data_IF_158687258361
#
_entry.id   IF_158687258361
#
_cell.length_a   1.000
_cell.length_b   1.000
_cell.length_c   1.000
_cell.angle_alpha   90.00
_cell.angle_beta   90.00
_cell.angle_gamma   90.00
#
_symmetry.space_group_name_H-M   'P 1'
#
loop_
_entity.id
_entity.type
_entity.pdbx_description
1 polymer ?
#
# COMPACT_ATOMS: atom_id res chain seq x y z
N UNK A 1 1.48 -6.20 0.05
CA UNK A 1 2.26 -7.34 0.97
C UNK A 1 1.36 -8.27 1.02
N UNK A 2 1.05 -9.61 0.74
CA UNK A 2 0.10 -10.72 0.90
C UNK A 2 0.99 -11.79 1.53
N UNK A 3 0.21 -12.22 2.09
CA UNK A 3 -0.02 -13.68 3.20
C UNK A 3 -1.10 -14.17 3.59
N UNK A 4 -1.19 -15.70 2.91
CA UNK A 4 -2.44 -16.29 3.27
C UNK A 4 -4.10 -15.73 2.36
N UNK A 5 -3.94 -14.71 1.49
CA UNK A 5 -4.83 -13.98 1.24
C UNK A 5 -5.49 -14.07 -0.34
N UNK A 6 -5.02 -15.40 -0.75
CA UNK A 6 -5.84 -16.07 -1.93
C UNK A 6 -7.04 -15.48 -1.58
N UNK A 7 -8.22 -15.75 -0.56
CA UNK A 7 -9.71 -15.47 -0.64
C UNK A 7 -9.69 -13.98 -1.29
N UNK A 8 -9.38 -13.30 -0.80
CA UNK A 8 -9.55 -11.99 -0.84
C UNK A 8 -9.16 -10.68 -1.88
N UNK A 9 -7.56 -11.36 -2.26
CA UNK A 9 -6.46 -10.24 -2.97
C UNK A 9 -7.48 -10.40 -4.41
N UNK A 10 -7.71 -11.49 -5.18
CA UNK A 10 -8.55 -11.21 -6.57
C UNK A 10 -9.73 -10.18 -6.57
N UNK A 11 -10.57 -10.36 -5.27
CA UNK A 11 -11.86 -9.65 -5.75
C UNK A 11 -11.37 -8.11 -5.32
N UNK A 12 -10.42 -7.75 -4.47
CA UNK A 12 -9.97 -6.49 -4.28
C UNK A 12 -9.80 -5.99 -5.07
N UNK A 13 -8.30 -6.24 -6.15
CA UNK A 13 -8.12 -6.04 -7.23
C UNK A 13 -8.71 -5.84 -8.18
N UNK A 14 -9.91 -6.37 -8.66
CA UNK A 14 -10.35 -6.52 -10.14
C UNK A 14 -11.83 -5.31 -9.29
N UNK A 15 -12.51 -5.40 -8.10
CA UNK A 15 -12.75 -4.15 -7.59
C UNK A 15 -12.36 -2.81 -7.70
N UNK A 16 -11.18 -2.46 -7.10
CA UNK A 16 -10.29 -1.36 -7.25
C UNK A 16 -10.00 -1.29 -8.82
N UNK A 17 -9.79 -2.23 -9.29
CA UNK A 17 -9.54 -1.26 -10.91
C UNK A 17 -10.73 -1.35 -11.62
N UNK A 18 -12.11 -1.13 -11.45
CA UNK A 18 -13.11 -0.70 -11.60
C UNK A 18 -13.20 1.17 -11.49
N UNK A 19 -12.84 0.60 -9.59
CA UNK A 19 -13.16 1.97 -9.16
C UNK A 19 -12.48 3.06 -9.51
N UNK A 20 -11.21 3.00 -9.21
CA UNK A 20 -9.99 3.64 -9.57
C UNK A 20 -10.58 4.53 -10.91
N UNK A 21 -10.22 5.81 -10.94
CA UNK A 21 -10.43 7.09 -11.91
C UNK A 21 -9.19 7.86 -12.30
N UNK A 22 -8.30 6.86 -12.76
CA UNK A 22 -7.40 7.64 -12.58
C UNK A 22 -6.41 6.79 -14.04
N UNK A 23 -6.05 7.53 -15.10
CA UNK A 23 -5.80 6.74 -15.94
C UNK A 23 -4.49 6.17 -16.13
N UNK A 24 -3.79 6.72 -15.10
CA UNK A 24 -1.98 5.41 -15.12
C UNK A 24 -1.79 4.98 -13.91
N UNK A 25 -1.83 3.74 -13.53
CA UNK A 25 -1.41 3.12 -11.94
C UNK A 25 -1.33 1.53 -12.46
N UNK A 26 -0.30 0.91 -11.85
CA UNK A 26 -0.39 -0.04 -11.32
C UNK A 26 0.42 -0.73 -10.45
N UNK A 27 -0.74 -1.74 -10.06
CA UNK A 27 -0.27 -2.98 -9.08
C UNK A 27 0.51 -3.70 -8.91
N UNK A 28 1.44 -3.65 -7.71
CA UNK A 28 2.68 -4.40 -7.26
C UNK A 28 2.00 -5.44 -6.36
N UNK A 29 1.92 -6.91 -6.27
CA UNK A 29 1.74 -7.65 -5.39
C UNK A 29 2.12 -8.56 -5.13
N UNK A 30 3.24 -8.36 -3.76
CA UNK A 30 4.07 -8.69 -3.19
C UNK A 30 3.29 -10.64 -2.32
N UNK A 31 4.05 -11.78 -2.91
CA UNK A 31 3.73 -12.90 -2.27
C UNK A 31 4.98 -13.54 -1.95
N UNK A 32 4.77 -14.76 -1.35
CA UNK A 32 5.95 -15.81 -0.66
C UNK A 32 5.59 -16.84 -1.16
N UNK A 33 7.12 -17.44 -1.69
CA UNK A 33 6.90 -18.74 -1.73
C UNK A 33 6.60 -20.12 -1.13
N UNK A 34 6.43 -19.76 -0.34
CA UNK A 34 5.34 -21.12 0.44
C UNK A 34 4.21 -20.67 0.78
N UNK A 35 3.62 -19.76 -0.33
CA UNK A 35 2.28 -19.33 -0.39
C UNK A 35 1.33 -19.48 -1.27
N UNK A 36 1.33 -20.72 -2.29
CA UNK A 36 0.97 -21.32 -3.59
C UNK A 36 -0.09 -20.56 -3.89
N UNK A 37 -1.25 -20.95 -2.99
CA UNK A 37 -2.76 -20.33 -2.90
C UNK A 37 -2.73 -18.64 -3.47
N UNK A 38 -2.14 -17.97 -2.87
CA UNK A 38 -2.01 -16.61 -2.56
C UNK A 38 -1.40 -15.95 -3.90
N UNK A 39 -0.12 -16.89 -4.43
CA UNK A 39 0.70 -16.75 -5.64
C UNK A 39 -0.01 -17.16 -6.93
N UNK A 40 -1.19 -18.49 -6.93
CA UNK A 40 -2.18 -18.39 -8.07
C UNK A 40 -3.01 -17.75 -8.23
N UNK A 41 -3.46 -16.94 -7.35
CA UNK A 41 -4.41 -16.03 -7.05
C UNK A 41 -4.13 -14.63 -8.10
N UNK A 42 -2.61 -14.20 -7.59
CA UNK A 42 -2.29 -12.99 -7.99
C UNK A 42 -1.57 -12.89 -9.80
N UNK A 43 -1.22 -14.26 -9.54
CA UNK A 43 -1.04 -14.81 -11.53
C UNK A 43 -1.67 -14.85 -12.22
N UNK A 44 -3.07 -15.00 -11.81
CA UNK A 44 -4.58 -14.83 -12.35
C UNK A 44 -4.82 -13.63 -12.73
N UNK A 45 -4.33 -12.41 -11.91
CA UNK A 45 -4.81 -11.11 -12.02
C UNK A 45 -3.66 -10.47 -13.28
N UNK A 46 -2.31 -11.06 -12.89
CA UNK A 46 -1.74 -10.51 -13.80
C UNK A 46 -1.49 -10.95 -15.46
N UNK A 47 -2.14 -12.55 -15.42
CA UNK A 47 -2.36 -13.01 -17.11
C UNK A 47 -3.32 -12.25 -17.69
N UNK A 48 -4.38 -11.26 -16.94
CA UNK A 48 -5.67 -10.86 -17.45
C UNK A 48 -5.26 -9.08 -17.51
N UNK A 49 -4.30 -8.61 -16.62
CA UNK A 49 -4.52 -7.25 -16.69
C UNK A 49 -2.88 -7.04 -16.67
N UNK A 50 -2.87 -5.70 -17.84
CA UNK A 50 -1.04 -5.63 -18.29
C UNK A 50 -0.92 -4.69 -17.19
N UNK A 51 -1.45 -3.94 -16.13
CA UNK A 51 -0.95 -3.15 -15.12
C UNK A 51 -1.15 -4.08 -13.87
N UNK A 52 -1.19 -5.36 -13.44
CA UNK A 52 -0.87 -5.84 -12.65
C UNK A 52 -0.17 -7.04 -12.82
N UNK A 53 1.14 -6.50 -11.66
CA UNK A 53 2.44 -7.57 -11.29
C UNK A 53 2.79 -8.12 -10.32
N UNK A 54 2.94 -9.59 -10.11
CA UNK A 54 3.47 -10.09 -9.03
C UNK A 54 4.87 -9.94 -8.62
N UNK A 55 5.14 -9.60 -7.52
CA UNK A 55 6.14 -9.55 -7.20
C UNK A 55 6.68 -10.99 -5.75
N UNK A 56 7.75 -11.74 -6.34
CA UNK A 56 7.91 -12.74 -5.39
C UNK A 56 8.90 -12.58 -4.54
N UNK A 57 8.53 -12.73 -3.14
CA UNK A 57 9.90 -12.94 -2.04
C UNK A 57 10.77 -13.78 -2.89
N UNK A 58 12.14 -13.62 -2.40
CA UNK A 58 12.65 -14.70 -2.46
C UNK A 58 13.35 -15.79 -1.39
N UNK A 59 12.78 -15.53 -0.23
CA UNK A 59 12.41 -16.37 0.95
C UNK A 59 10.93 -16.70 1.22
N UNK A 60 10.76 -17.92 2.06
CA UNK A 60 9.76 -18.23 2.76
C UNK A 60 9.08 -16.89 3.40
N UNK A 61 7.71 -16.76 4.11
CA UNK A 61 7.08 -16.10 4.78
C UNK A 61 6.52 -16.75 5.66
N UNK A 62 5.77 -16.20 6.76
CA UNK A 62 5.99 -14.48 6.81
C UNK A 62 6.83 -13.61 7.18
N UNK A 63 7.26 -12.55 6.72
CA UNK A 63 8.12 -12.02 7.38
C UNK A 63 7.88 -10.70 7.18
N UNK A 64 8.00 -9.17 7.56
CA UNK A 64 7.83 -8.40 8.20
C UNK A 64 6.98 -7.69 7.01
N UNK A 65 6.24 -6.90 7.03
CA UNK A 65 5.48 -5.79 6.12
C UNK A 65 6.24 -5.33 5.79
N UNK A 66 7.74 -4.53 5.84
CA UNK A 66 8.58 -3.48 5.37
C UNK A 66 9.54 -4.71 4.71
N UNK A 67 9.88 -5.58 4.80
CA UNK A 67 10.36 -6.47 4.14
C UNK A 67 9.98 -7.14 2.83
N UNK A 68 8.67 -7.36 3.01
CA UNK A 68 7.85 -7.56 1.42
C UNK A 68 7.76 -6.22 0.62
N UNK A 69 7.90 -5.28 1.46
CA UNK A 69 7.41 -4.19 0.23
C UNK A 69 8.67 -3.59 -0.02
N UNK A 70 10.34 -4.71 0.82
CA UNK A 70 11.18 -3.86 -0.03
C UNK A 70 11.73 -4.76 -1.54
N UNK A 71 10.88 -5.79 -1.45
CA UNK A 71 11.17 -6.55 -2.35
C UNK A 71 10.07 -6.14 -3.63
N UNK A 72 8.80 -5.84 -3.62
CA UNK A 72 7.78 -4.92 -3.90
C UNK A 72 8.40 -3.93 -4.66
N UNK A 73 9.37 -3.01 -4.01
CA UNK A 73 9.72 -1.51 -4.63
C UNK A 73 11.34 -2.39 -5.56
N UNK A 74 11.89 -3.03 -5.33
CA UNK A 74 12.81 -3.29 -6.56
C UNK A 74 12.22 -4.12 -7.38
N UNK A 75 11.28 -4.77 -7.46
CA UNK A 75 10.28 -5.25 -8.69
C UNK A 75 10.05 -4.00 -9.21
N UNK A 76 9.29 -2.96 -8.70
CA UNK A 76 8.95 -1.69 -9.12
C UNK A 76 10.61 -1.29 -10.06
N UNK A 77 11.30 -0.96 -9.65
CA UNK A 77 12.28 -0.42 -10.21
C UNK A 77 13.25 -1.22 -11.66
N UNK A 78 12.86 -2.45 -11.27
CA UNK A 78 13.03 -3.42 -12.74
C UNK A 78 12.09 -3.57 -13.66
N UNK A 79 11.22 -3.38 -13.71
CA UNK A 79 9.62 -2.99 -13.96
C UNK A 79 10.14 -1.55 -14.96
N UNK A 80 10.19 -0.34 -14.13
CA UNK A 80 10.58 0.74 -14.90
C UNK A 80 12.09 0.88 -15.68
N UNK A 81 12.75 0.18 -15.71
CA UNK A 81 14.01 -0.33 -16.61
C UNK A 81 13.29 -1.08 -17.54
N UNK A 82 12.62 -1.92 -17.19
CA UNK A 82 11.95 -3.20 -18.56
C UNK A 82 11.14 -2.19 -19.75
N UNK A 83 10.31 -1.25 -18.77
CA UNK A 83 9.32 -0.71 -20.01
C UNK A 83 9.84 0.49 -20.07
N UNK A 84 10.83 1.37 -19.77
CA UNK A 84 11.56 2.11 -19.78
C UNK A 84 10.42 3.97 -19.23
N UNK A 85 9.59 3.64 -18.32
CA UNK A 85 8.71 4.18 -17.72
C UNK A 85 9.37 4.91 -16.09
N UNK A 86 8.80 5.64 -15.59
CA UNK A 86 8.79 5.95 -13.97
C UNK A 86 7.63 6.30 -13.87
N UNK A 87 7.82 5.61 -12.03
CA UNK A 87 6.30 5.70 -11.31
C UNK A 87 6.78 6.98 -10.54
N UNK A 88 5.64 8.30 -10.62
CA UNK A 88 6.09 9.59 -9.87
C UNK A 88 5.93 9.50 -7.91
N UNK A 89 4.65 8.37 -8.28
CA UNK A 89 4.32 8.14 -6.53
C UNK A 89 4.07 6.87 -6.83
N UNK A 90 4.45 6.31 -4.90
CA UNK A 90 4.05 4.78 -4.88
C UNK A 90 3.33 4.71 -3.50
N UNK A 91 1.77 4.07 -3.55
CA UNK A 91 1.06 3.71 -2.52
C UNK A 91 0.91 2.90 -2.02
N UNK A 92 0.48 2.48 -0.61
CA UNK A 92 0.66 1.37 -0.02
C UNK A 92 -0.58 0.99 0.55
N UNK A 93 -0.98 -0.12 0.10
CA UNK A 93 -2.39 -0.41 0.74
C UNK A 93 -2.47 -2.08 1.29
N UNK A 94 -3.25 -2.61 1.86
CA UNK A 94 -3.67 -3.85 2.34
C UNK A 94 -3.87 -4.71 1.01
N UNK A 95 -4.56 -6.13 1.65
CA UNK A 95 -4.74 -6.93 0.81
C UNK A 95 -6.78 -6.71 0.63
N UNK A 96 -7.29 -6.10 1.47
CA UNK A 96 -8.41 -6.06 1.54
C UNK A 96 -8.57 -4.90 1.65
N UNK A 97 -8.51 -3.87 0.81
CA UNK A 97 -8.53 -2.28 1.02
C UNK A 97 -9.07 -2.08 0.08
N UNK A 98 -10.74 -1.16 0.12
CA UNK A 98 -11.44 -0.33 -0.66
C UNK A 98 -10.95 0.75 -1.43
N UNK A 99 -10.53 1.29 -2.14
CA UNK A 99 -9.86 2.42 -2.80
C UNK A 99 -10.86 3.38 -3.37
N UNK A 100 -10.67 4.57 -2.59
CA UNK A 100 -11.49 5.46 -3.15
C UNK A 100 -11.62 6.04 -4.46
N UNK A 101 -12.60 6.23 -5.35
CA UNK A 101 -12.09 6.59 -6.89
C UNK A 101 -11.33 7.52 -7.48
N UNK A 102 -11.30 8.44 -6.31
CA UNK A 102 -10.45 9.93 -6.91
C UNK A 102 -9.32 9.69 -6.04
N UNK A 103 -8.86 8.68 -4.99
CA UNK A 103 -7.58 8.74 -4.27
C UNK A 103 -6.53 9.25 -4.42
N UNK A 104 -6.00 8.55 -6.31
CA UNK A 104 -5.20 8.62 -6.52
C UNK A 104 -4.44 9.93 -7.46
N UNK A 105 -5.91 10.86 -8.03
CA UNK A 105 -5.64 12.03 -8.21
C UNK A 105 -5.63 13.14 -6.59
N UNK A 106 -6.18 12.73 -5.30
CA UNK A 106 -6.07 13.57 -4.81
C UNK A 106 -4.52 13.51 -4.16
N UNK A 107 -3.88 12.27 -4.00
CA UNK A 107 -2.24 11.88 -3.42
C UNK A 107 -1.65 12.72 -4.78
N UNK A 108 -2.11 12.24 -5.71
CA UNK A 108 -1.04 12.85 -6.69
C UNK A 108 -0.80 14.59 -6.65
N UNK A 109 -1.85 14.87 -6.03
CA UNK A 109 -2.12 16.51 -6.25
C UNK A 109 -1.30 16.92 -5.16
N UNK A 110 -1.26 16.41 -4.08
CA UNK A 110 -0.99 16.76 -2.82
C UNK A 110 0.52 16.23 -2.87
N UNK A 111 0.90 15.17 -3.59
CA UNK A 111 2.56 14.62 -3.64
C UNK A 111 3.33 15.83 -4.55
N UNK A 112 3.03 16.86 -5.13
CA UNK A 112 3.42 18.06 -5.76
C UNK A 112 4.53 18.85 -4.91
N UNK A 113 3.90 19.38 -3.29
CA UNK A 113 4.13 19.68 -2.67
C UNK A 113 5.08 19.05 -1.35
N UNK A 114 4.16 17.96 -1.33
CA UNK A 114 4.63 16.78 0.18
C UNK A 114 5.36 15.64 -0.05
N UNK A 115 6.32 15.08 0.30
CA UNK A 115 6.95 14.02 0.27
C UNK A 115 6.44 13.10 0.62
N UNK A 116 5.21 13.10 1.88
CA UNK A 116 4.50 11.83 2.05
C UNK A 116 3.02 12.39 1.94
N UNK A 117 1.93 11.72 1.54
CA UNK A 117 0.47 11.93 2.06
C UNK A 117 -0.46 10.54 2.56
N UNK A 118 -0.39 10.84 4.03
CA UNK A 118 -1.41 10.19 4.41
C UNK A 118 -2.76 9.91 4.10
N UNK A 119 -3.71 9.64 3.41
CA UNK A 119 -5.66 9.43 3.22
C UNK A 119 -5.99 8.47 4.21
N UNK A 120 -7.29 9.54 4.68
CA UNK A 120 -8.10 8.58 6.29
C UNK A 120 -8.47 7.22 5.48
N UNK A 121 -8.42 6.33 6.32
CA UNK A 121 -8.30 4.55 6.05
C UNK A 121 -9.72 4.78 7.52
N UNK A 122 -11.00 4.45 7.21
CA UNK A 122 -11.84 4.36 7.99
C UNK A 122 -12.24 2.43 7.81
N UNK A 123 -12.48 2.20 8.89
CA UNK A 123 -12.95 0.51 8.75
C UNK A 123 -14.87 0.64 7.95
N UNK A 124 -14.52 -0.22 7.35
CA UNK A 124 -16.04 -0.69 7.29
C UNK A 124 -17.06 -0.78 8.60
N UNK A 125 -18.24 -0.70 8.55
CA UNK A 125 -19.54 -0.59 9.36
C UNK A 125 -19.51 -1.95 9.98
N UNK A 126 -20.00 -2.93 11.26
CA UNK A 126 -19.60 -4.00 11.75
C UNK A 126 -20.97 -4.10 12.20
N UNK A 127 -21.61 -5.41 12.56
CA UNK A 127 -22.99 -5.15 13.25
C UNK A 127 -22.61 -4.80 14.95
N UNK A 128 -23.38 -4.17 15.07
CA UNK A 128 -23.49 -3.50 16.41
C UNK A 128 -23.33 -4.98 17.84
N UNK A 129 -23.54 -6.14 17.66
CA UNK A 129 -23.12 -7.80 18.39
C UNK A 129 -21.51 -7.32 18.64
N UNK A 130 -20.72 -6.70 17.25
CA UNK A 130 -19.53 -7.04 18.01
C UNK A 130 -18.48 -6.11 18.07
N UNK A 131 -18.90 -5.55 19.51
CA UNK A 131 -18.80 -4.74 20.42
C UNK A 131 -17.44 -4.83 20.26
N UNK A 132 -16.01 -5.21 20.41
CA UNK A 132 -15.05 -5.53 20.15
C UNK A 132 -14.37 -4.74 18.78
N UNK A 133 -14.57 -5.29 18.01
CA UNK A 133 -14.37 -4.23 16.59
C UNK A 133 -15.22 -3.12 16.60
N UNK A 134 -16.58 -2.69 16.79
CA UNK A 134 -16.78 -1.70 17.03
C UNK A 134 -15.86 -0.18 17.94
N UNK A 135 -15.30 -0.65 18.87
CA UNK A 135 -14.39 -0.10 19.60
C UNK A 135 -12.88 0.39 18.62
N UNK A 136 -12.84 -1.32 18.49
CA UNK A 136 -11.51 -0.55 17.04
C UNK A 136 -11.86 -0.15 15.85
N UNK A 137 -12.61 -0.21 15.07
CA UNK A 137 -13.08 0.86 14.24
C UNK A 137 -13.52 2.28 14.87
N UNK A 138 -13.41 2.34 16.19
CA UNK A 138 -13.75 3.75 16.60
C UNK A 138 -12.91 4.95 16.98
N UNK A 139 -11.72 3.81 17.76
CA UNK A 139 -10.14 4.01 17.48
C UNK A 139 -9.62 4.66 16.36
N UNK A 140 -9.84 3.36 15.74
CA UNK A 140 -8.98 3.99 14.04
C UNK A 140 -9.51 5.16 13.49
N UNK A 141 -10.67 5.73 13.28
CA UNK A 141 -11.76 6.20 12.78
C UNK A 141 -11.12 7.70 13.47
N UNK A 142 -11.12 7.75 14.94
CA UNK A 142 -10.68 8.85 15.70
C UNK A 142 -8.96 9.49 15.04
N UNK A 143 -8.67 8.33 15.24
CA UNK A 143 -6.90 8.12 14.77
C UNK A 143 -6.76 9.08 13.28
N UNK A 144 -7.56 8.23 12.18
CA UNK A 144 -7.57 9.03 10.97
C UNK A 144 -7.95 10.83 11.17
N UNK A 145 -9.15 10.98 11.72
CA UNK A 145 -10.28 12.03 11.08
C UNK A 145 -9.97 12.81 12.15
N UNK A 146 -9.76 13.25 13.38
CA UNK A 146 -9.01 13.78 14.27
C UNK A 146 -7.22 14.20 15.01
N UNK A 147 -6.91 12.86 15.65
CA UNK A 147 -5.89 12.93 15.73
C UNK A 147 -4.54 13.46 14.48
N UNK A 148 -4.29 12.79 13.35
CA UNK A 148 -3.79 13.00 12.27
C UNK A 148 -3.76 14.54 11.88
N UNK A 149 -5.13 14.55 11.53
CA UNK A 149 -5.44 15.81 11.47
C UNK A 149 -5.03 17.06 12.28
N UNK A 150 -5.25 16.68 13.56
CA UNK A 150 -4.21 17.79 14.46
C UNK A 150 -2.94 18.21 14.58
N UNK A 151 -2.18 17.17 14.37
CA UNK A 151 -1.01 16.60 14.19
C UNK A 151 -0.38 17.66 13.15
N UNK A 152 -0.99 17.22 11.85
CA UNK A 152 -0.92 18.22 10.61
C UNK A 152 -1.11 19.76 11.00
N UNK A 153 -1.99 19.90 11.61
CA UNK A 153 -2.44 21.71 11.53
C UNK A 153 -1.17 21.97 12.63
N UNK A 154 -0.78 21.50 13.87
CA UNK A 154 0.38 21.97 14.43
C UNK A 154 1.72 21.90 14.25
N UNK A 155 1.86 21.42 12.62
CA UNK A 155 3.14 21.45 12.72
C UNK A 155 3.92 20.10 12.88
N UNK A 156 3.09 19.08 13.56
CA UNK A 156 3.86 18.12 14.36
C UNK A 156 4.36 16.76 12.93
N UNK A 157 5.01 15.83 13.56
CA UNK A 157 5.19 14.36 13.20
C UNK A 157 3.85 13.76 12.82
N UNK A 158 3.85 13.23 11.46
CA UNK A 158 2.57 12.86 10.63
C UNK A 158 3.67 11.12 10.34
N UNK A 159 2.80 10.16 11.23
CA UNK A 159 3.21 8.63 10.91
C UNK A 159 2.19 8.48 10.22
N UNK A 160 3.32 7.73 9.40
CA UNK A 160 2.99 6.64 7.87
C UNK A 160 2.00 5.63 8.63
N UNK A 161 0.68 5.27 8.70
CA UNK A 161 0.06 4.23 8.88
C UNK A 161 0.10 3.06 8.14
N UNK A 162 0.77 2.75 7.00
CA UNK A 162 1.67 1.79 6.45
C UNK A 162 0.48 0.94 5.42
N UNK A 163 -1.06 1.90 5.78
CA UNK A 163 -2.09 1.58 4.40
C UNK A 163 -2.69 3.41 4.36
N UNK A 164 -3.00 3.21 3.03
CA UNK A 164 -3.08 4.78 2.74
C UNK A 164 -2.43 5.63 2.30
N UNK A 165 -1.08 5.27 2.26
CA UNK A 165 0.04 6.31 2.82
C UNK A 165 0.45 6.47 1.44
N UNK A 166 0.76 7.66 0.66
CA UNK A 166 1.33 7.84 -0.67
C UNK A 166 2.62 8.33 -0.60
N UNK A 167 4.04 8.02 -0.75
CA UNK A 167 5.09 8.62 -1.16
C UNK A 167 5.33 9.33 -2.38
N UNK A 168 6.30 10.21 -2.40
CA UNK A 168 6.55 11.33 -3.70
C UNK A 168 8.12 10.09 -4.16
N UNK A 169 8.10 9.89 -5.18
CA UNK A 169 9.11 9.02 -5.79
C UNK A 169 10.45 9.62 -5.25
N UNK A 170 10.65 11.16 -5.17
CA UNK A 170 11.88 11.67 -5.17
C UNK A 170 11.94 11.58 -3.35
N UNK A 171 11.03 11.52 -2.83
CA UNK A 171 11.68 10.84 -1.40
C UNK A 171 11.96 9.23 -1.22
N UNK A 172 11.66 8.56 -1.79
CA UNK A 172 12.06 7.11 -1.81
C UNK A 172 13.35 7.12 -2.10
N UNK A 173 13.49 7.95 -3.48
CA UNK A 173 14.86 7.73 -4.04
C UNK A 173 15.95 8.57 -2.99
N UNK A 174 15.61 9.41 -2.37
CA UNK A 174 16.24 10.18 -0.90
C UNK A 174 17.17 8.91 0.28
N UNK A 175 15.42 8.06 0.60
CA UNK A 175 15.79 7.42 1.34
C UNK A 175 16.80 6.05 0.92
N UNK A 176 16.60 5.65 -0.31
CA UNK A 176 17.45 4.45 -0.85
C UNK A 176 18.91 5.04 -1.08
N UNK A 177 19.14 5.67 -1.43
CA UNK A 177 20.94 6.62 -1.71
C UNK A 177 21.26 6.36 -0.47
N UNK A 178 20.44 6.89 0.98
CA UNK A 178 20.38 7.02 2.24
C UNK A 178 21.13 5.43 2.73
N UNK A 179 20.26 4.30 2.91
CA UNK A 179 20.03 3.08 3.56
C UNK A 179 19.93 2.25 2.71
N UNK A 180 20.81 2.09 1.37
CA UNK A 180 21.69 0.87 0.90
C UNK A 180 20.11 0.01 0.80
N UNK A 181 19.17 0.58 0.01
CA UNK A 181 18.28 -0.58 -0.46
C UNK A 181 17.19 -1.06 0.89
N UNK A 182 17.36 -0.44 1.37
CA UNK A 182 16.07 -0.73 2.86
C UNK A 182 15.05 0.96 3.01
N UNK A 183 14.09 0.60 2.03
CA UNK A 183 13.32 2.21 2.30
C UNK A 183 12.42 2.05 2.94
N UNK A 184 11.71 0.92 2.94
CA UNK A 184 10.38 0.33 4.17
C UNK A 184 11.48 -0.41 5.37
N UNK A 185 11.33 0.47 6.85
CA UNK A 185 11.66 -0.25 7.85
C UNK A 185 11.10 -0.62 8.89
N UNK A 186 10.49 -1.61 10.03
CA UNK A 186 9.71 -1.92 11.03
C UNK A 186 10.38 -0.78 11.82
N UNK A 187 9.40 0.35 12.34
CA UNK A 187 9.99 1.11 13.89
C UNK A 187 9.95 0.06 14.38
N UNK A 188 10.96 -0.74 15.29
CA UNK A 188 10.97 -0.78 16.08
C UNK A 188 11.16 -0.32 17.27
N UNK A 189 9.95 0.15 17.78
CA UNK A 189 9.63 0.46 19.41
C UNK A 189 10.00 0.05 20.23
N UNK A 190 11.27 0.01 20.71
CA UNK A 190 11.92 -0.04 21.58
C UNK A 190 10.95 0.83 23.04
#
# INVERSE_FOLDING_TARGET
PCWQEAGVIGDMVEHNRCAIRYPAYDFFIGAYPNDEPTIEAARRLESRHPNVHLCLCPHDGPTSKADCLNWIYQRMLLHEEERRCRFEAVLTHDAEDLIHPDELSWINYHLASHDMVQIPVLPLPTPLAELTHGLYCDDFAECHTKDLVARQALGGFLPSSGVGAGYARRALDRLAASEANRIFEPVCLT
#
